data_IF_956369723023
#
_entry.id   IF_956369723023
#
_cell.length_a   1.000
_cell.length_b   1.000
_cell.length_c   1.000
_cell.angle_alpha   90.00
_cell.angle_beta   90.00
_cell.angle_gamma   90.00
#
_symmetry.space_group_name_H-M   'P 1'
#
loop_
_entity.id
_entity.type
_entity.pdbx_description
1 polymer ?
#
# COMPACT_ATOMS: atom_id res chain seq x y z
N UNK A 1 4.98 -63.78 -27.39
CA UNK A 1 4.16 -62.87 -26.26
C UNK A 1 4.92 -62.67 -24.71
N UNK A 2 5.96 -62.15 -24.76
CA UNK A 2 6.86 -61.58 -23.43
C UNK A 2 5.91 -61.05 -22.43
N UNK A 3 5.29 -61.45 -21.15
CA UNK A 3 4.57 -60.78 -20.21
C UNK A 3 5.58 -59.82 -19.46
N UNK A 4 5.69 -58.63 -19.31
CA UNK A 4 6.33 -57.39 -19.18
C UNK A 4 5.96 -56.93 -17.87
N UNK A 5 5.98 -57.39 -16.55
CA UNK A 5 6.05 -57.69 -15.35
C UNK A 5 5.81 -56.15 -14.66
N UNK A 6 5.16 -55.04 -13.80
CA UNK A 6 5.66 -53.91 -13.37
C UNK A 6 6.79 -53.39 -12.16
N UNK A 7 6.78 -55.00 -11.87
CA UNK A 7 8.08 -55.13 -10.76
C UNK A 7 9.44 -55.07 -11.66
N UNK A 8 9.77 -55.80 -12.80
CA UNK A 8 10.88 -55.40 -13.72
C UNK A 8 11.27 -54.02 -13.88
N UNK A 9 10.42 -53.17 -14.30
CA UNK A 9 10.31 -51.49 -14.60
C UNK A 9 10.88 -50.91 -13.71
N UNK A 10 10.16 -51.21 -11.80
CA UNK A 10 10.71 -50.31 -10.67
C UNK A 10 12.14 -50.78 -10.55
N UNK A 11 13.35 -51.78 -11.07
CA UNK A 11 14.33 -52.25 -10.83
C UNK A 11 15.53 -51.28 -11.56
N UNK A 12 15.12 -51.02 -12.49
CA UNK A 12 16.03 -50.38 -13.92
C UNK A 12 16.14 -48.79 -13.27
N UNK A 13 15.45 -47.96 -12.50
CA UNK A 13 15.27 -46.41 -12.09
C UNK A 13 16.42 -46.81 -10.62
N UNK A 14 16.92 -47.45 -10.26
CA UNK A 14 18.20 -47.55 -9.14
C UNK A 14 19.45 -47.66 -9.15
N UNK A 15 19.96 -46.17 -9.35
CA UNK A 15 21.14 -45.95 -9.29
C UNK A 15 21.65 -44.62 -10.48
N UNK A 16 21.38 -43.51 -9.94
CA UNK A 16 21.77 -42.16 -10.35
C UNK A 16 20.95 -40.93 -9.60
N UNK A 17 21.25 -40.97 -8.47
CA UNK A 17 20.66 -40.23 -7.34
C UNK A 17 21.82 -39.06 -7.10
N UNK A 18 22.27 -38.42 -8.63
CA UNK A 18 23.21 -37.25 -8.78
C UNK A 18 22.26 -36.42 -6.97
N UNK A 19 23.27 -36.08 -6.05
CA UNK A 19 22.49 -35.35 -4.77
C UNK A 19 22.68 -33.54 -5.79
N UNK A 20 21.56 -33.31 -6.15
CA UNK A 20 20.79 -31.95 -6.32
C UNK A 20 20.33 -31.34 -5.16
N UNK A 21 20.97 -30.98 -4.12
CA UNK A 21 21.20 -30.20 -3.22
C UNK A 21 19.86 -28.86 -3.82
N UNK A 22 18.53 -29.23 -3.72
CA UNK A 22 18.07 -28.08 -3.78
C UNK A 22 17.96 -26.95 -2.25
N UNK A 23 19.02 -26.03 -2.98
CA UNK A 23 19.10 -24.94 -1.72
C UNK A 23 17.60 -23.74 -1.75
N UNK A 24 16.67 -24.47 -1.64
CA UNK A 24 15.37 -24.03 -1.15
C UNK A 24 16.30 -22.09 -1.01
N UNK A 25 16.30 -21.45 -1.62
CA UNK A 25 15.99 -20.37 -1.40
C UNK A 25 14.86 -20.02 -0.76
N UNK A 26 15.11 -19.89 0.71
CA UNK A 26 14.10 -19.42 2.02
C UNK A 26 13.98 -18.22 0.95
N UNK A 27 13.04 -17.95 0.58
CA UNK A 27 12.46 -16.17 0.38
C UNK A 27 11.75 -15.94 1.66
N UNK A 28 12.53 -15.19 2.14
CA UNK A 28 11.74 -14.48 4.11
C UNK A 28 10.45 -14.45 3.71
N UNK A 29 9.60 -15.06 3.66
CA UNK A 29 8.10 -15.60 3.85
C UNK A 29 8.44 -14.29 5.59
N UNK A 30 8.11 -13.33 5.81
CA UNK A 30 7.98 -12.64 7.04
C UNK A 30 7.79 -13.58 7.97
N UNK A 31 8.60 -14.22 8.72
CA UNK A 31 7.83 -15.18 10.35
C UNK A 31 7.30 -14.44 11.15
N UNK A 32 6.44 -14.47 10.66
CA UNK A 32 5.15 -13.69 12.14
C UNK A 32 5.23 -14.33 13.24
N UNK A 33 6.66 -13.98 14.33
CA UNK A 33 6.90 -14.44 15.40
C UNK A 33 5.46 -14.50 16.54
N UNK A 34 6.02 -15.78 16.80
CA UNK A 34 4.83 -15.72 18.57
C UNK A 34 4.49 -14.98 19.01
N UNK A 35 3.37 -14.69 19.82
CA UNK A 35 2.46 -13.89 20.34
C UNK A 35 3.73 -13.06 21.17
N UNK A 36 4.89 -13.56 21.98
CA UNK A 36 5.60 -13.07 23.04
C UNK A 36 7.29 -12.27 22.41
N UNK A 37 6.81 -11.18 21.99
CA UNK A 37 7.59 -10.06 22.53
C UNK A 37 7.66 -9.27 23.49
N UNK A 38 8.86 -9.77 24.48
CA UNK A 38 8.90 -9.04 25.59
C UNK A 38 10.24 -7.80 25.80
N UNK A 39 10.38 -7.28 24.72
CA UNK A 39 11.46 -6.10 24.09
C UNK A 39 10.76 -4.55 24.03
N UNK A 40 11.47 -3.83 24.26
CA UNK A 40 10.34 -2.35 23.85
C UNK A 40 9.66 -2.55 22.82
N UNK A 41 8.49 -1.74 23.00
CA UNK A 41 7.65 -1.77 21.56
C UNK A 41 7.47 -0.05 21.07
N UNK A 42 7.34 0.00 20.30
CA UNK A 42 7.61 1.18 19.79
C UNK A 42 6.26 2.44 19.68
N UNK A 43 6.00 3.19 20.09
CA UNK A 43 4.81 4.26 20.63
C UNK A 43 4.57 5.24 19.64
N UNK A 44 2.92 4.76 19.21
CA UNK A 44 3.00 5.31 17.86
C UNK A 44 1.42 6.58 18.44
N UNK A 45 1.69 7.70 17.60
CA UNK A 45 0.28 8.38 17.94
C UNK A 45 -0.31 8.44 15.99
N UNK A 46 -1.45 8.45 16.60
CA UNK A 46 -2.55 8.16 15.34
C UNK A 46 -2.75 9.58 15.41
N UNK A 47 -2.98 10.35 13.69
CA UNK A 47 -2.53 11.80 13.78
C UNK A 47 -3.63 11.71 12.94
N UNK A 48 -4.96 11.94 12.95
CA UNK A 48 -6.14 12.42 12.37
C UNK A 48 -7.23 10.82 12.70
N UNK A 49 -8.51 11.02 13.21
CA UNK A 49 -9.29 9.69 13.88
C UNK A 49 -10.36 9.41 13.02
N UNK A 50 -9.72 9.36 11.73
CA UNK A 50 -11.38 8.91 10.68
C UNK A 50 -11.52 7.43 10.71
N UNK A 51 -12.60 7.00 9.58
CA UNK A 51 -12.73 5.32 9.56
C UNK A 51 -11.76 4.38 9.27
N UNK A 52 -10.44 4.83 8.55
CA UNK A 52 -9.57 4.09 8.50
C UNK A 52 -8.51 4.01 9.65
N UNK A 53 -8.38 5.03 10.43
CA UNK A 53 -8.03 5.26 11.88
C UNK A 53 -8.32 4.16 12.75
N UNK A 54 -9.38 4.29 12.45
CA UNK A 54 -10.41 3.02 13.14
C UNK A 54 -10.03 2.10 13.00
N UNK A 55 -9.51 1.71 11.86
CA UNK A 55 -9.16 0.02 11.48
C UNK A 55 -7.70 -0.31 12.04
N UNK A 56 -6.95 0.85 11.96
CA UNK A 56 -5.38 1.07 12.55
C UNK A 56 -5.26 0.94 14.22
N UNK A 57 -6.29 1.73 15.14
CA UNK A 57 -6.67 1.66 16.18
C UNK A 57 -7.09 0.02 16.36
N UNK A 58 -7.73 -0.63 16.02
CA UNK A 58 -7.97 -2.34 16.27
C UNK A 58 -6.87 -2.73 16.27
N UNK A 59 -6.44 -2.90 15.04
CA UNK A 59 -5.42 -3.77 14.47
C UNK A 59 -3.54 -3.72 15.18
N UNK A 60 -4.60 -2.48 16.14
CA UNK A 60 -3.04 -2.17 17.64
C UNK A 60 -2.76 -3.62 18.55
N UNK A 61 -4.67 -4.17 18.73
CA UNK A 61 -4.26 -5.34 19.42
C UNK A 61 -3.66 -6.72 18.65
N UNK A 62 -3.33 -6.78 17.50
CA UNK A 62 -2.17 -7.83 16.96
C UNK A 62 -0.86 -7.88 16.55
N UNK A 63 -0.69 -6.21 16.98
CA UNK A 63 1.08 -6.24 17.17
C UNK A 63 1.84 -6.52 17.55
N UNK A 64 3.01 -6.80 18.15
CA UNK A 64 4.04 -7.31 19.03
C UNK A 64 5.21 -6.40 19.00
N UNK A 65 5.15 -5.19 17.76
CA UNK A 65 6.29 -4.49 17.99
C UNK A 65 5.99 -3.30 17.98
N UNK A 66 5.16 -2.77 18.63
CA UNK A 66 4.14 -1.11 18.56
C UNK A 66 2.62 -1.28 19.22
N UNK A 67 2.32 -0.15 20.30
CA UNK A 67 1.37 0.12 20.40
C UNK A 67 0.69 1.19 20.37
N UNK A 68 -0.47 1.90 20.32
CA UNK A 68 -1.41 2.93 19.98
C UNK A 68 -1.12 3.74 21.44
N UNK A 69 -0.04 4.89 21.36
CA UNK A 69 -0.09 5.67 22.56
C UNK A 69 -0.05 6.76 22.75
N UNK A 70 -0.66 7.32 21.35
CA UNK A 70 -1.01 9.09 21.27
C UNK A 70 -2.39 8.95 20.32
N UNK A 71 -3.25 10.83 20.46
CA UNK A 71 -3.56 10.77 19.18
C UNK A 71 -3.93 11.99 19.10
N UNK A 72 -4.10 12.74 17.72
CA UNK A 72 -4.30 14.03 17.10
C UNK A 72 -4.97 14.09 16.55
N UNK A 73 -6.26 15.12 17.45
CA UNK A 73 -7.55 15.26 16.52
C UNK A 73 -8.17 16.68 16.52
N UNK A 74 -8.92 16.86 15.04
CA UNK A 74 -9.89 18.42 15.44
C UNK A 74 -10.90 18.71 15.77
N UNK A 75 -11.24 17.34 16.83
CA UNK A 75 -12.43 17.06 16.99
C UNK A 75 -12.57 16.67 18.58
N UNK A 76 -12.62 17.33 19.91
CA UNK A 76 -12.93 17.39 21.10
C UNK A 76 -13.69 16.11 21.43
N UNK A 77 -15.19 15.58 21.01
CA UNK A 77 -15.35 14.81 21.25
C UNK A 77 -15.06 13.34 20.74
N UNK A 78 -14.36 13.40 19.96
CA UNK A 78 -13.22 11.95 19.56
C UNK A 78 -11.97 11.95 19.95
N UNK A 79 -11.43 12.90 20.69
CA UNK A 79 -10.51 12.97 21.56
C UNK A 79 -10.64 11.98 22.93
N UNK A 80 -11.99 12.24 23.56
CA UNK A 80 -12.69 11.96 24.59
C UNK A 80 -12.85 10.63 24.23
N UNK A 81 -13.99 10.39 23.12
CA UNK A 81 -14.20 8.45 23.17
C UNK A 81 -13.26 8.15 23.18
N UNK A 82 -11.70 8.15 22.06
CA UNK A 82 -10.52 7.45 21.99
C UNK A 82 -9.92 7.53 22.98
N UNK A 83 -9.73 8.26 23.80
CA UNK A 83 -8.89 8.39 25.27
C UNK A 83 -9.28 7.03 25.70
N UNK A 84 -10.46 7.21 26.31
CA UNK A 84 -11.15 6.36 27.19
C UNK A 84 -11.20 4.87 26.71
N UNK A 85 -11.62 4.94 25.09
CA UNK A 85 -11.68 3.32 24.70
C UNK A 85 -10.45 2.98 24.43
N UNK A 86 -9.21 3.18 24.00
CA UNK A 86 -7.76 2.96 24.15
C UNK A 86 -6.74 3.05 25.17
N UNK A 87 -7.41 4.21 26.33
CA UNK A 87 -6.83 4.11 27.49
C UNK A 87 -5.47 5.00 27.33
N UNK A 88 -5.71 6.18 25.90
CA UNK A 88 -4.59 7.01 25.93
C UNK A 88 -4.09 8.24 27.25
N UNK A 89 -3.10 8.12 27.85
CA UNK A 89 -3.13 9.09 28.10
C UNK A 89 -3.03 10.85 28.19
N UNK A 90 -3.52 11.76 28.80
CA UNK A 90 -3.82 12.84 28.53
C UNK A 90 -2.98 13.65 28.13
N UNK A 91 -1.51 13.62 28.87
CA UNK A 91 -0.43 14.23 27.97
C UNK A 91 0.11 13.85 26.33
N UNK A 92 -0.46 12.75 25.85
CA UNK A 92 -0.74 11.91 24.64
C UNK A 92 -1.98 12.31 23.91
N UNK A 93 -2.56 13.45 24.25
CA UNK A 93 -3.85 14.33 23.39
C UNK A 93 -3.37 15.20 23.01
N UNK A 94 -3.41 15.21 21.84
CA UNK A 94 -2.99 16.56 21.11
C UNK A 94 -4.51 16.96 19.89
N UNK A 95 -4.31 18.43 19.61
CA UNK A 95 -5.28 18.92 18.52
C UNK A 95 -4.16 19.61 17.75
N UNK A 96 -5.18 19.74 16.02
CA UNK A 96 -4.17 20.18 15.11
C UNK A 96 -3.04 21.32 15.59
N UNK A 97 -3.79 22.31 16.59
CA UNK A 97 -3.11 23.61 16.61
C UNK A 97 -2.05 23.41 17.71
N UNK A 98 -1.98 22.59 18.92
CA UNK A 98 -1.23 22.23 19.74
C UNK A 98 -0.54 21.55 19.43
N UNK A 99 -0.22 20.41 18.25
CA UNK A 99 0.37 19.66 18.30
C UNK A 99 1.79 18.90 17.84
N UNK A 100 2.34 20.64 17.41
CA UNK A 100 4.12 21.15 17.88
C UNK A 100 4.50 20.68 19.64
N UNK A 101 3.77 20.39 20.71
CA UNK A 101 4.00 20.77 21.44
C UNK A 101 4.75 18.82 21.73
N UNK A 102 4.20 17.76 20.52
CA UNK A 102 4.81 16.31 20.45
C UNK A 102 6.04 16.66 20.55
N UNK A 103 7.12 17.70 20.54
CA UNK A 103 8.28 17.13 20.33
C UNK A 103 9.25 17.25 21.99
N UNK A 104 8.47 17.51 22.91
CA UNK A 104 8.45 17.64 24.11
C UNK A 104 8.30 15.89 24.94
N UNK A 105 7.36 15.41 24.33
CA UNK A 105 7.02 14.33 24.39
C UNK A 105 8.03 12.90 23.97
N UNK A 106 9.16 12.39 25.29
CA UNK A 106 10.04 11.68 24.69
C UNK A 106 8.83 9.82 24.71
N UNK A 107 7.53 9.96 25.42
CA UNK A 107 6.73 8.52 24.91
C UNK A 107 6.32 8.48 23.77
N UNK A 108 6.38 9.19 23.16
CA UNK A 108 5.93 9.44 21.59
C UNK A 108 6.80 8.96 20.39
N UNK A 109 7.53 7.99 19.96
CA UNK A 109 8.42 7.37 18.97
C UNK A 109 7.90 7.85 17.85
N UNK A 110 6.86 7.24 16.96
CA UNK A 110 6.09 8.05 16.19
C UNK A 110 4.73 8.24 15.23
N UNK A 111 4.84 9.03 14.88
CA UNK A 111 3.07 9.70 14.13
C UNK A 111 2.90 8.56 13.17
N UNK A 112 1.77 8.22 13.28
CA UNK A 112 1.12 7.87 11.74
C UNK A 112 -0.34 8.89 11.11
N UNK A 113 0.50 9.43 10.33
CA UNK A 113 -1.18 10.89 9.65
C UNK A 113 -1.50 10.11 8.68
N UNK A 114 -2.59 10.33 9.10
CA UNK A 114 -4.10 9.47 8.85
C UNK A 114 -5.36 10.70 8.40
N UNK A 115 -5.25 11.57 7.78
CA UNK A 115 -5.88 12.31 7.38
C UNK A 115 -6.29 12.69 6.04
N UNK A 116 -7.28 13.68 5.72
CA UNK A 116 -7.31 14.15 4.42
C UNK A 116 -5.84 14.19 3.92
N UNK A 117 -5.73 14.01 2.30
CA UNK A 117 -4.00 13.91 1.73
C UNK A 117 -3.70 15.50 1.63
N UNK A 118 -4.48 16.30 1.65
CA UNK A 118 -4.29 17.56 1.69
C UNK A 118 -3.54 18.28 3.14
N UNK A 119 -3.43 17.65 4.08
CA UNK A 119 -3.04 17.73 5.00
C UNK A 119 -1.93 17.16 5.59
N UNK A 120 -1.79 15.68 4.77
CA UNK A 120 -0.19 15.20 4.79
C UNK A 120 0.86 15.92 4.88
N UNK A 121 1.23 16.65 4.11
CA UNK A 121 2.35 17.25 4.45
C UNK A 121 2.72 18.16 5.34
N UNK A 122 1.81 18.86 5.94
CA UNK A 122 1.73 19.99 7.21
C UNK A 122 2.39 18.81 8.30
N UNK A 123 1.33 18.09 8.06
CA UNK A 123 1.28 17.03 9.74
C UNK A 123 3.30 16.02 9.64
N UNK A 124 3.26 15.93 8.28
CA UNK A 124 4.66 15.15 8.39
C UNK A 124 5.46 16.31 8.56
N UNK A 125 5.72 17.09 8.08
CA UNK A 125 6.60 18.32 8.29
C UNK A 125 6.85 18.52 9.64
N UNK A 126 5.71 18.90 10.11
CA UNK A 126 5.68 19.11 11.84
C UNK A 126 6.20 18.05 12.57
N UNK A 127 5.69 16.58 12.37
CA UNK A 127 6.17 15.57 13.40
C UNK A 127 7.96 15.31 12.86
N UNK A 128 8.07 15.89 11.82
CA UNK A 128 9.71 15.24 11.36
C UNK A 128 10.17 16.52 12.16
N UNK A 129 9.68 17.65 12.29
CA UNK A 129 10.26 18.76 13.29
C UNK A 129 10.93 18.65 14.66
N UNK A 130 9.22 17.62 15.02
CA UNK A 130 9.47 17.10 16.78
C UNK A 130 10.29 15.94 16.52
N UNK A 131 10.96 15.67 15.98
CA UNK A 131 11.91 14.81 16.03
C UNK A 131 11.31 13.18 15.87
N UNK A 132 10.01 12.82 15.27
CA UNK A 132 9.39 11.64 15.49
C UNK A 132 9.51 11.24 13.84
N UNK A 133 9.94 9.82 14.03
CA UNK A 133 9.47 8.98 13.07
C UNK A 133 7.83 8.96 12.48
N UNK A 134 8.16 9.28 10.84
CA UNK A 134 6.72 9.02 10.21
C UNK A 134 6.28 7.85 9.55
N UNK A 135 4.56 7.94 9.50
CA UNK A 135 4.10 6.81 8.18
C UNK A 135 2.77 7.65 8.10
N UNK A 136 3.13 7.89 6.80
CA UNK A 136 1.99 8.91 6.06
C UNK A 136 0.89 7.63 5.39
N UNK A 137 0.11 7.96 5.12
CA UNK A 137 -1.37 7.22 4.32
C UNK A 137 -0.76 7.74 2.42
N UNK A 138 -1.06 6.92 2.02
CA UNK A 138 -1.08 7.22 0.63
C UNK A 138 -2.68 7.82 0.13
N UNK A 139 -2.73 8.03 -0.94
CA UNK A 139 -1.39 9.09 -1.75
C UNK A 139 -0.58 9.78 -0.98
N UNK A 140 0.78 9.84 -0.87
CA UNK A 140 1.62 10.88 0.02
C UNK A 140 1.00 11.81 0.07
N UNK A 141 0.76 12.86 -0.97
CA UNK A 141 0.10 13.98 -0.53
C UNK A 141 -0.82 14.11 -2.27
N UNK A 142 -0.65 15.93 -2.31
CA UNK A 142 -1.58 16.22 -3.56
C UNK A 142 -0.85 16.51 -4.45
N UNK A 143 0.87 16.79 -4.24
CA UNK A 143 1.82 16.85 -5.85
C UNK A 143 3.07 16.29 -5.41
N UNK A 144 3.66 16.29 -6.42
CA UNK A 144 5.14 15.50 -6.63
C UNK A 144 5.80 16.90 -5.80
N UNK A 145 5.78 18.11 -5.94
CA UNK A 145 6.37 19.19 -4.68
C UNK A 145 6.37 18.70 -3.60
N UNK A 146 4.74 18.47 -3.27
CA UNK A 146 4.80 18.57 -1.86
C UNK A 146 5.61 17.60 -1.08
N UNK A 147 5.40 15.88 -1.69
CA UNK A 147 6.12 14.42 -1.46
C UNK A 147 7.56 15.08 -1.46
N UNK A 148 8.59 16.45 -2.51
CA UNK A 148 10.01 16.54 -2.47
C UNK A 148 9.75 17.09 -1.30
N UNK A 149 9.26 18.23 -0.76
CA UNK A 149 9.47 19.16 0.47
C UNK A 149 9.44 18.15 1.62
N UNK A 150 8.22 16.71 2.15
CA UNK A 150 8.05 16.46 2.97
C UNK A 150 9.55 15.52 3.07
N UNK A 151 10.15 14.57 2.38
CA UNK A 151 10.80 13.92 2.02
C UNK A 151 12.47 14.71 2.67
N UNK A 152 12.58 15.93 1.90
CA UNK A 152 13.79 16.70 2.45
C UNK A 152 14.07 16.88 3.75
N UNK A 153 12.31 17.71 4.01
CA UNK A 153 12.50 17.27 5.63
C UNK A 153 13.11 17.05 6.59
N UNK A 154 12.19 15.86 6.23
CA UNK A 154 12.66 14.17 6.94
C UNK A 154 14.30 13.59 6.83
N UNK A 155 14.48 13.97 6.01
CA UNK A 155 15.88 13.54 5.58
C UNK A 155 17.26 14.71 6.50
N UNK A 156 16.68 15.88 6.31
CA UNK A 156 17.56 17.26 6.88
C UNK A 156 17.57 16.82 8.41
N UNK A 157 16.17 16.12 9.27
CA UNK A 157 16.03 16.28 10.68
C UNK A 157 16.90 14.75 10.85
N UNK A 158 16.75 13.68 9.90
CA UNK A 158 17.13 12.40 10.68
C UNK A 158 16.44 11.43 10.74
N UNK A 159 15.16 12.12 10.36
CA UNK A 159 13.79 10.88 10.58
C UNK A 159 13.19 10.15 9.72
N UNK A 160 12.75 8.92 9.84
CA UNK A 160 12.94 7.88 8.85
C UNK A 160 11.07 8.16 8.65
N UNK A 161 10.88 8.55 6.67
CA UNK A 161 9.56 8.42 6.51
C UNK A 161 8.82 7.33 5.73
N UNK A 162 8.14 6.72 6.12
CA UNK A 162 7.20 5.46 5.78
C UNK A 162 5.90 5.74 5.33
N UNK A 163 5.91 4.95 4.11
CA UNK A 163 4.48 4.51 3.40
C UNK A 163 3.43 3.81 4.02
N UNK A 164 1.91 4.36 4.28
CA UNK A 164 0.98 3.54 4.45
C UNK A 164 0.85 2.52 3.29
N UNK A 165 1.58 1.53 3.15
CA UNK A 165 1.54 0.56 1.90
C UNK A 165 1.56 -0.91 2.83
N UNK A 166 0.33 -1.23 3.02
CA UNK A 166 -0.30 -2.43 3.45
C UNK A 166 -0.65 -4.01 3.19
N UNK A 167 -0.21 -3.27 1.55
CA UNK A 167 -0.49 -4.47 0.79
C UNK A 167 0.56 -5.22 0.22
N UNK A 168 2.10 -4.43 0.63
CA UNK A 168 3.41 -4.57 0.70
C UNK A 168 3.57 -5.73 2.18
N UNK A 169 2.69 -5.87 2.93
CA UNK A 169 3.09 -6.99 3.96
C UNK A 169 2.15 -8.06 3.86
N UNK A 170 1.23 -8.20 2.64
CA UNK A 170 0.51 -8.88 2.38
C UNK A 170 0.51 -10.39 1.38
N UNK A 171 0.48 -11.32 2.26
CA UNK A 171 1.08 -12.66 1.35
C UNK A 171 0.98 -13.10 0.07
N UNK A 172 -0.54 -12.97 -0.28
CA UNK A 172 -0.94 -13.33 -1.89
C UNK A 172 -0.15 -11.60 -2.57
N UNK A 173 0.42 -10.41 -2.14
CA UNK A 173 0.96 -9.24 -2.84
C UNK A 173 2.08 -9.78 -3.00
N UNK A 174 3.24 -10.56 -1.90
CA UNK A 174 3.99 -10.38 -1.79
C UNK A 174 4.52 -11.97 -2.72
N UNK A 175 3.40 -12.33 -2.91
CA UNK A 175 3.45 -13.88 -4.09
C UNK A 175 3.97 -13.39 -5.19
N UNK A 176 2.27 -12.52 -5.65
CA UNK A 176 2.19 -11.83 -6.91
C UNK A 176 3.72 -11.32 -7.40
N UNK A 177 4.01 -9.99 -6.43
CA UNK A 177 5.72 -9.44 -6.64
C UNK A 177 6.26 -10.11 -7.02
N UNK A 178 6.20 -11.79 -6.17
CA UNK A 178 7.55 -12.75 -6.59
C UNK A 178 7.68 -12.94 -7.76
N UNK A 179 6.20 -13.81 -8.23
CA UNK A 179 6.43 -14.44 -9.93
C UNK A 179 6.79 -13.34 -10.82
N UNK A 180 6.22 -11.98 -10.59
CA UNK A 180 6.63 -11.05 -11.52
C UNK A 180 8.16 -11.06 -11.73
N UNK A 181 8.67 -10.54 -10.54
CA UNK A 181 10.08 -9.68 -10.55
C UNK A 181 10.79 -10.71 -10.70
N UNK A 182 10.99 -12.26 -10.52
CA UNK A 182 11.51 -13.57 -10.39
C UNK A 182 11.20 -13.96 -11.65
N UNK A 183 10.06 -13.66 -12.88
CA UNK A 183 9.81 -14.02 -14.09
C UNK A 183 9.22 -15.52 -13.97
N UNK A 184 8.68 -16.00 -12.47
CA UNK A 184 8.33 -17.10 -12.57
C UNK A 184 7.46 -17.71 -14.12
N UNK A 185 7.26 -17.12 -14.58
CA UNK A 185 6.29 -17.54 -16.10
C UNK A 185 6.63 -17.16 -17.17
N UNK A 186 8.12 -16.49 -17.06
CA UNK A 186 8.51 -15.51 -18.03
C UNK A 186 8.26 -14.61 -17.71
N UNK A 187 8.48 -13.74 -18.67
CA UNK A 187 8.61 -11.90 -18.89
C UNK A 187 7.16 -11.79 -18.86
N UNK A 188 6.60 -10.81 -17.77
CA UNK A 188 5.10 -10.26 -17.87
C UNK A 188 5.17 -9.61 -18.81
N UNK A 189 4.33 -9.80 -19.76
CA UNK A 189 3.77 -9.06 -20.92
C UNK A 189 2.28 -7.84 -20.77
N UNK A 190 1.75 -8.49 -19.99
CA UNK A 190 0.59 -7.43 -19.78
C UNK A 190 -0.05 -7.63 -18.12
N UNK A 191 -0.61 -6.46 -17.97
CA UNK A 191 -1.42 -6.27 -16.51
C UNK A 191 -2.78 -5.71 -16.76
N UNK A 192 -3.58 -6.33 -16.32
CA UNK A 192 -5.46 -5.84 -16.14
C UNK A 192 -4.87 -5.41 -14.94
N UNK A 193 -5.61 -3.98 -13.94
CA UNK A 193 -5.75 -3.75 -12.44
C UNK A 193 -6.99 -2.67 -12.44
N UNK A 194 -7.77 -3.19 -11.98
CA UNK A 194 -8.63 -3.00 -11.65
C UNK A 194 -9.76 -2.29 -10.40
N UNK A 195 -9.62 -0.77 -9.49
CA UNK A 195 -10.35 -0.72 -8.38
C UNK A 195 -11.32 0.18 -8.28
N UNK A 196 -12.55 -0.05 -8.24
CA UNK A 196 -13.99 1.14 -8.12
C UNK A 196 -15.06 0.50 -6.94
N UNK A 197 -15.85 0.77 -6.07
CA UNK A 197 -16.54 0.74 -5.78
C UNK A 197 -17.61 1.84 -6.12
N UNK A 198 -19.07 1.25 -6.23
CA UNK A 198 -20.20 2.17 -6.31
C UNK A 198 -20.69 3.02 -5.43
N UNK A 199 -20.35 4.31 -5.36
CA UNK A 199 -20.55 5.86 -4.49
C UNK A 199 -21.94 5.24 -4.45
N UNK A 200 -22.83 5.64 -3.43
CA UNK A 200 -24.27 5.68 -3.55
C UNK A 200 -25.06 7.08 -3.73
N UNK A 201 -25.91 7.45 -3.96
CA UNK A 201 -26.13 8.87 -4.44
C UNK A 201 -26.86 9.78 -3.15
N UNK A 202 -27.24 8.72 -1.93
CA UNK A 202 -27.62 9.38 -1.04
C UNK A 202 -26.40 9.55 -0.09
N UNK A 203 -25.23 9.62 -0.57
CA UNK A 203 -24.35 9.90 0.73
C UNK A 203 -24.02 11.50 0.63
N UNK A 204 -23.49 12.05 1.31
CA UNK A 204 -23.42 12.90 1.20
C UNK A 204 -21.94 13.83 0.68
N UNK A 205 -21.90 14.84 0.03
CA UNK A 205 -20.66 15.37 -0.75
C UNK A 205 -19.41 15.00 0.78
N UNK A 206 -18.54 14.20 0.82
CA UNK A 206 -17.26 14.28 1.43
C UNK A 206 -16.14 14.62 1.45
N UNK A 207 -14.80 14.87 1.52
CA UNK A 207 -13.53 15.31 1.67
C UNK A 207 -13.45 14.93 0.11
N UNK A 208 -12.96 13.59 -0.27
CA UNK A 208 -12.75 12.69 -1.48
C UNK A 208 -13.02 13.28 -2.51
N UNK A 209 -14.62 14.55 -2.40
CA UNK A 209 -15.21 14.86 -3.48
C UNK A 209 -14.78 16.19 -3.95
N UNK A 210 -14.04 16.95 -3.00
CA UNK A 210 -13.40 18.30 -2.73
C UNK A 210 -12.09 17.79 -3.27
N UNK A 211 -11.65 18.65 -4.54
CA UNK A 211 -10.30 18.97 -5.30
C UNK A 211 -9.08 19.15 -3.87
N UNK A 212 -9.82 20.20 -3.51
CA UNK A 212 -8.33 20.65 -2.99
C UNK A 212 -8.03 20.36 -1.48
N UNK A 213 -8.99 19.05 -0.70
CA UNK A 213 -8.59 18.37 0.08
C UNK A 213 -7.94 16.80 -0.67
N UNK A 214 -8.56 16.71 -1.50
CA UNK A 214 -8.65 14.99 -1.98
C UNK A 214 -7.13 15.07 -3.08
N UNK A 215 -7.19 16.51 -3.55
CA UNK A 215 -5.93 15.86 -4.85
C UNK A 215 -7.13 15.80 -6.03
N UNK A 216 -7.98 14.89 -6.31
CA UNK A 216 -8.83 14.44 -7.17
C UNK A 216 -9.35 13.41 -6.65
N UNK A 217 -10.56 12.79 -7.19
CA UNK A 217 -11.38 11.25 -7.50
C UNK A 217 -10.88 10.46 -7.18
N UNK A 218 -11.00 9.21 -7.82
CA UNK A 218 -10.91 8.06 -7.99
C UNK A 218 -9.45 7.34 -8.21
N UNK A 219 -8.44 8.09 -8.87
CA UNK A 219 -7.38 7.87 -8.99
C UNK A 219 -6.62 8.19 -7.89
N UNK A 220 -6.66 9.09 -7.38
CA UNK A 220 -5.99 9.60 -6.34
C UNK A 220 -6.79 8.51 -4.80
N UNK A 221 -7.48 8.50 -4.62
CA UNK A 221 -7.88 7.67 -3.36
C UNK A 221 -8.14 5.81 -3.98
N UNK A 222 -8.18 5.53 -5.47
CA UNK A 222 -8.08 3.94 -5.03
C UNK A 222 -7.23 3.28 -6.79
N UNK A 223 -6.94 4.60 -7.73
CA UNK A 223 -6.12 4.12 -8.55
C UNK A 223 -4.60 4.02 -8.18
N UNK A 224 -4.09 4.73 -7.17
CA UNK A 224 -2.64 4.37 -6.27
C UNK A 224 -2.52 2.97 -6.36
N UNK A 225 -3.22 2.60 -5.99
CA UNK A 225 -3.21 1.08 -5.71
C UNK A 225 -3.00 -0.07 -6.94
N UNK A 226 -3.78 0.76 -7.91
CA UNK A 226 -3.77 0.43 -9.27
C UNK A 226 -1.96 0.05 -9.61
N UNK A 227 -1.27 1.71 -9.67
CA UNK A 227 -0.32 2.37 -10.16
C UNK A 227 0.81 1.47 -9.14
N UNK A 228 0.47 1.14 -7.90
CA UNK A 228 1.87 0.34 -7.53
C UNK A 228 1.89 -1.40 -7.53
N UNK A 229 0.25 -1.89 -7.86
CA UNK A 229 0.46 -3.36 -8.13
C UNK A 229 1.24 -3.41 -9.61
N UNK A 230 1.51 -2.21 -10.57
CA UNK A 230 1.78 -2.94 -11.66
C UNK A 230 3.24 -2.60 -11.53
N UNK A 231 4.02 -1.35 -10.68
CA UNK A 231 4.96 -1.04 -10.55
C UNK A 231 5.64 -2.10 -9.76
N UNK A 232 5.23 -2.65 -8.78
CA UNK A 232 5.77 -3.81 -7.51
C UNK A 232 5.93 -4.67 -7.95
N UNK A 233 4.69 -5.64 -9.15
CA UNK A 233 5.11 -6.52 -9.74
C UNK A 233 6.29 -6.63 -10.84
N UNK A 234 6.14 -5.52 -11.59
CA UNK A 234 7.62 -5.38 -12.53
C UNK A 234 8.72 -5.23 -12.23
N UNK A 235 8.90 -4.55 -10.81
CA UNK A 235 10.03 -3.97 -10.39
C UNK A 235 10.56 -2.86 -11.37
N UNK A 236 9.81 -2.12 -12.11
CA UNK A 236 10.12 -0.87 -13.11
C UNK A 236 8.96 -0.10 -12.93
N UNK A 237 10.22 1.17 -13.09
CA UNK A 237 9.10 2.50 -13.44
C UNK A 237 8.46 2.50 -14.76
N UNK A 238 6.92 2.85 -14.79
CA UNK A 238 6.29 3.25 -16.10
C UNK A 238 7.39 4.48 -17.10
N UNK A 239 7.37 4.52 -18.47
CA UNK A 239 8.29 5.44 -19.37
C UNK A 239 7.05 6.25 -20.33
N UNK A 240 5.64 5.77 -20.01
CA UNK A 240 4.75 6.43 -20.42
C UNK A 240 3.70 6.38 -20.18
N UNK A 241 2.79 6.93 -20.11
CA UNK A 241 0.98 6.61 -19.92
C UNK A 241 -0.01 7.27 -21.08
N UNK A 242 -0.78 6.96 -21.36
CA UNK A 242 -1.97 7.56 -21.73
C UNK A 242 -3.62 6.89 -20.83
N UNK A 243 -4.37 8.08 -20.87
CA UNK A 243 -5.52 8.27 -20.17
C UNK A 243 -6.59 8.99 -20.85
N UNK A 244 -8.13 8.27 -20.13
CA UNK A 244 -9.06 9.06 -20.59
C UNK A 244 -10.31 8.96 -19.24
N UNK A 245 -10.68 10.54 -19.16
CA UNK A 245 -11.46 10.43 -17.95
C UNK A 245 -12.99 9.51 -18.80
N UNK A 246 -13.70 8.89 -17.78
CA UNK A 246 -15.02 8.04 -18.00
C UNK A 246 -15.92 9.76 -17.71
N UNK A 247 -17.35 9.66 -18.02
CA UNK A 247 -18.42 10.10 -18.11
C UNK A 247 -18.42 10.47 -16.95
N UNK A 248 -19.08 11.77 -16.49
CA UNK A 248 -19.86 11.88 -15.26
C UNK A 248 -21.45 11.82 -15.06
N UNK A 249 -21.47 10.84 -13.83
CA UNK A 249 -22.59 10.48 -13.80
C UNK A 249 -24.04 11.04 -13.03
N UNK A 250 -22.92 11.88 -12.10
CA UNK A 250 -23.76 12.85 -11.26
C UNK A 250 -22.67 14.37 -10.81
N UNK A 251 -22.90 14.99 -11.79
CA UNK A 251 -22.21 15.89 -12.18
C UNK A 251 -22.42 17.38 -10.45
N UNK A 252 -23.33 16.90 -9.84
CA UNK A 252 -23.46 17.59 -8.36
C UNK A 252 -22.24 17.26 -7.32
N UNK A 253 -22.32 15.66 -7.69
CA UNK A 253 -21.15 15.16 -6.57
C UNK A 253 -20.26 15.28 -7.11
N UNK A 254 -19.45 15.30 -8.24
CA UNK A 254 -17.93 14.95 -8.98
C UNK A 254 -18.37 16.46 -9.79
N UNK A 255 -18.15 17.21 -9.27
CA UNK A 255 -18.19 19.17 -10.02
C UNK A 255 -16.12 19.14 -9.78
N UNK A 256 -15.87 18.53 -9.20
CA UNK A 256 -14.65 19.29 -8.32
C UNK A 256 -13.73 17.58 -9.32
N UNK A 257 -13.84 16.17 -8.72
CA UNK A 257 -13.32 15.55 -9.44
C UNK A 257 -13.85 14.57 -10.27
N UNK A 258 -12.92 13.78 -11.06
CA UNK A 258 -13.26 12.71 -12.14
C UNK A 258 -13.97 11.53 -11.26
N UNK A 259 -15.11 11.17 -11.87
CA UNK A 259 -15.72 9.78 -11.33
C UNK A 259 -15.04 8.37 -11.53
N UNK A 260 -14.75 8.32 -12.68
CA UNK A 260 -13.66 7.22 -13.47
C UNK A 260 -12.54 7.80 -14.03
N UNK A 261 -11.81 6.87 -14.22
CA UNK A 261 -10.59 7.28 -15.08
C UNK A 261 -9.93 5.88 -15.55
N UNK A 262 -9.76 5.88 -16.73
CA UNK A 262 -8.87 4.51 -17.19
C UNK A 262 -7.57 5.15 -18.25
N UNK A 263 -6.68 4.28 -17.80
CA UNK A 263 -5.57 4.69 -18.59
C UNK A 263 -4.20 3.35 -19.05
N UNK A 264 -3.71 3.58 -19.11
CA UNK A 264 -2.24 2.49 -20.14
C UNK A 264 -0.88 2.95 -19.73
N UNK A 265 0.04 2.24 -19.08
CA UNK A 265 0.97 2.59 -19.01
C UNK A 265 2.34 1.42 -19.46
N UNK A 266 3.11 1.85 -20.45
CA UNK A 266 4.61 1.54 -20.83
C UNK A 266 5.38 1.55 -19.97
N UNK A 267 6.44 -0.24 -20.27
CA UNK A 267 7.16 -0.39 -19.00
C UNK A 267 8.61 -0.87 -19.85
N UNK A 268 9.94 -0.17 -19.43
CA UNK A 268 11.18 -0.92 -20.59
C UNK A 268 11.31 -2.13 -20.35
N UNK A 269 10.54 -3.06 -20.11
CA UNK A 269 10.65 -4.15 -20.52
C UNK A 269 9.43 -4.52 -21.62
N UNK A 270 9.02 -3.57 -21.87
CA UNK A 270 8.14 -3.54 -23.13
C UNK A 270 6.72 -3.76 -22.59
N UNK A 271 6.40 -4.61 -20.92
CA UNK A 271 5.43 -4.48 -20.72
C UNK A 271 4.69 -3.44 -20.92
N UNK A 272 2.90 -3.84 -20.49
CA UNK A 272 1.92 -3.23 -21.10
C UNK A 272 0.94 -2.97 -19.89
N UNK A 273 0.21 -2.05 -19.31
CA UNK A 273 -1.21 -2.30 -18.48
C UNK A 273 -2.19 -1.28 -19.20
N UNK A 274 -3.22 -1.75 -18.16
CA UNK A 274 -4.45 -1.42 -18.31
C UNK A 274 -4.95 -1.39 -17.33
N UNK A 275 -5.18 -0.16 -16.43
CA UNK A 275 -6.17 0.23 -15.10
C UNK A 275 -6.82 1.37 -15.26
N UNK A 276 -8.13 0.72 -14.58
CA UNK A 276 -9.24 1.76 -14.47
C UNK A 276 -9.43 1.98 -12.77
N UNK A 277 -10.07 2.95 -11.99
CA UNK A 277 -10.36 3.32 -10.86
C UNK A 277 -11.91 4.62 -11.34
N UNK A 278 -12.87 3.62 -10.41
CA UNK A 278 -13.78 4.63 -10.24
C UNK A 278 -14.76 4.04 -9.52
N UNK A 279 -15.74 5.25 -9.45
CA UNK A 279 -16.33 5.23 -7.81
C UNK A 279 -17.87 5.28 -8.37
N UNK A 280 -18.25 4.46 -9.90
CA UNK A 280 -19.64 4.24 -10.25
C UNK A 280 -19.74 2.38 -10.55
N UNK A 281 -18.57 2.16 -10.36
CA UNK A 281 -18.94 0.57 -10.69
C UNK A 281 -17.59 -0.10 -9.82
N UNK A 282 -18.25 -1.26 -9.31
CA UNK A 282 -17.81 -2.18 -8.05
C UNK A 282 -16.50 -3.22 -9.18
N UNK A 283 -15.72 -3.24 -8.81
CA UNK A 283 -14.69 -3.78 -9.59
C UNK A 283 -13.42 -4.17 -8.42
N UNK A 284 -12.82 -5.29 -8.26
CA UNK A 284 -11.53 -5.38 -7.77
C UNK A 284 -10.93 -6.57 -7.99
N UNK A 285 -10.02 -6.43 -9.03
CA UNK A 285 -9.38 -7.51 -9.96
C UNK A 285 -7.79 -6.81 -10.04
N UNK A 286 -6.90 -7.70 -10.46
CA UNK A 286 -5.56 -7.65 -10.85
C UNK A 286 -5.42 -9.42 -11.61
N UNK A 287 -4.39 -9.03 -12.76
CA UNK A 287 -4.02 -10.29 -13.49
C UNK A 287 -2.81 -10.04 -14.52
N UNK A 288 -2.07 -10.72 -14.43
CA UNK A 288 -0.53 -10.30 -15.19
C UNK A 288 -0.82 -11.60 -16.09
N UNK A 289 -0.46 -11.70 -17.60
CA UNK A 289 -0.26 -12.84 -18.41
C UNK A 289 1.84 -12.40 -18.39
N UNK A 290 2.14 -13.20 -18.65
CA UNK A 290 3.69 -13.73 -18.92
C UNK A 290 3.60 -14.93 -19.87
N UNK A 291 4.78 -14.61 -20.25
CA UNK A 291 5.66 -15.78 -21.55
C UNK A 291 4.87 -16.96 -21.20
N UNK A 292 4.56 -17.46 -20.31
CA UNK A 292 4.63 -19.21 -19.80
C UNK A 292 3.34 -18.97 -19.12
N UNK A 293 2.76 -17.95 -18.62
CA UNK A 293 1.53 -18.07 -17.71
C UNK A 293 1.26 -16.78 -17.29
N UNK A 294 -0.37 -17.36 -16.69
CA UNK A 294 -0.84 -16.49 -16.04
C UNK A 294 -0.69 -16.25 -14.50
N UNK A 295 -1.09 -15.40 -13.61
CA UNK A 295 -1.68 -15.41 -12.31
C UNK A 295 -2.26 -14.23 -12.08
N UNK A 296 -3.33 -14.30 -11.25
CA UNK A 296 -4.43 -13.15 -10.35
C UNK A 296 -4.90 -13.41 -8.96
N UNK A 297 -5.30 -11.96 -8.96
CA UNK A 297 -5.93 -11.57 -7.68
C UNK A 297 -7.11 -10.95 -7.61
N UNK A 298 -8.77 -11.91 -7.37
CA UNK A 298 -9.65 -11.32 -6.84
C UNK A 298 -10.15 -11.62 -6.22
N UNK A 299 -10.59 -10.88 -4.65
CA UNK A 299 -10.03 -9.56 -4.63
C UNK A 299 -8.98 -8.98 -4.71
N UNK A 300 -8.43 -8.00 -5.12
CA UNK A 300 -7.42 -7.52 -5.49
C UNK A 300 -6.70 -6.68 -4.34
N UNK A 301 -7.38 -6.07 -3.23
CA UNK A 301 -6.81 -4.87 -3.37
C UNK A 301 -7.84 -4.11 -1.79
N UNK A 302 -9.08 -4.90 -1.50
CA UNK A 302 -9.95 -5.01 -0.64
C UNK A 302 -9.05 -5.56 0.56
N UNK A 303 -10.17 -5.63 1.91
CA UNK A 303 -9.51 -6.32 3.09
C UNK A 303 -9.19 -7.14 3.56
N UNK A 304 -9.22 -8.20 2.33
CA UNK A 304 -9.66 -9.52 2.08
C UNK A 304 -10.94 -10.02 2.39
N UNK A 305 -11.52 -11.67 2.48
CA UNK A 305 -9.72 -12.41 2.06
C UNK A 305 -10.07 -12.66 0.56
N UNK A 306 -8.59 -12.85 0.64
CA UNK A 306 -7.77 -12.34 -1.02
C UNK A 306 -7.92 -14.02 -1.42
N UNK A 307 -8.43 -13.78 -2.86
CA UNK A 307 -8.29 -15.28 -3.60
C UNK A 307 -7.44 -15.08 -4.95
N UNK A 308 -6.45 -16.21 -5.03
CA UNK A 308 -5.31 -15.73 -5.60
C UNK A 308 -5.30 -17.28 -6.74
N UNK A 309 -4.76 -16.99 -7.93
CA UNK A 309 -4.69 -18.32 -9.23
C UNK A 309 -3.60 -17.79 -10.23
N UNK A 310 -2.28 -19.39 -10.51
CA UNK A 310 -1.46 -19.13 -11.43
C UNK A 310 -2.80 -20.03 -12.37
N UNK A 311 -1.25 -20.18 -13.65
CA UNK A 311 -1.57 -21.18 -14.28
C UNK A 311 -1.22 -22.70 -13.60
N UNK A 312 -0.50 -22.49 -12.79
CA UNK A 312 -0.10 -23.83 -12.18
C UNK A 312 -1.20 -24.42 -11.08
N UNK A 313 -1.95 -23.25 -10.71
CA UNK A 313 -3.24 -23.61 -9.29
C UNK A 313 -3.46 -22.64 -8.83
N UNK A 314 -4.04 -23.22 -7.47
CA UNK A 314 -4.86 -21.64 -6.77
C UNK A 314 -3.86 -21.42 -5.86
N UNK A 315 -3.84 -20.35 -5.28
CA UNK A 315 -2.92 -19.90 -4.12
C UNK A 315 -3.66 -19.65 -3.33
N UNK A 316 -2.80 -20.32 -1.68
CA UNK A 316 -3.34 -20.45 -0.72
C UNK A 316 -2.53 -20.13 0.17
N UNK A 317 -2.57 -18.88 0.55
CA UNK A 317 -2.39 -18.09 1.91
C UNK A 317 -3.21 -17.65 2.98
N UNK A 318 -2.59 -17.90 4.44
CA UNK A 318 -3.63 -17.33 5.39
C UNK A 318 -4.40 -15.81 5.38
N UNK A 319 -5.64 -15.59 5.88
CA UNK A 319 -6.01 -14.43 5.60
C UNK A 319 -4.81 -13.95 7.32
N UNK A 320 -4.69 -12.73 6.89
CA UNK A 320 -4.04 -11.67 8.13
C UNK A 320 -4.40 -10.68 8.38
N UNK A 321 -4.41 -9.94 9.41
CA UNK A 321 -4.57 -8.41 9.92
C UNK A 321 -3.20 -7.55 8.86
N UNK A 322 -3.86 -7.22 7.67
CA UNK A 322 -2.56 -5.85 6.77
C UNK A 322 -1.75 -5.39 7.25
N UNK A 323 -2.97 -4.29 8.35
CA UNK A 323 -2.54 -3.15 9.44
C UNK A 323 -1.72 -3.60 10.24
N UNK A 324 -2.13 -4.58 11.26
CA UNK A 324 -0.93 -5.09 11.86
C UNK A 324 0.15 -5.56 11.10
N UNK A 325 0.10 -5.86 10.50
CA UNK A 325 1.77 -6.45 9.59
C UNK A 325 2.27 -5.63 8.99
N UNK A 326 1.50 -4.71 8.31
CA UNK A 326 2.35 -3.31 8.18
C UNK A 326 3.02 -2.46 9.62
N UNK A 327 2.15 -2.34 10.53
CA UNK A 327 2.63 -1.45 11.76
C UNK A 327 4.08 -2.54 11.98
N UNK A 328 3.42 -3.60 12.21
CA UNK A 328 4.75 -4.66 12.97
C UNK A 328 6.50 -4.34 11.75
N UNK A 329 6.03 -4.34 10.52
CA UNK A 329 6.80 -4.39 9.67
C UNK A 329 8.05 -3.26 9.72
N UNK A 330 6.66 -2.16 9.78
CA UNK A 330 7.77 -0.96 9.85
C UNK A 330 8.45 -1.08 11.50
N UNK A 331 7.79 -1.05 12.23
CA UNK A 331 8.30 -0.97 13.78
C UNK A 331 9.80 -1.64 14.04
N UNK A 332 9.47 -2.87 13.67
CA UNK A 332 10.60 -3.95 14.11
C UNK A 332 11.72 -3.13 13.29
N UNK A 333 12.06 -2.66 11.57
CA UNK A 333 13.44 -2.30 11.06
C UNK A 333 13.36 -1.01 12.31
N UNK A 334 12.38 0.02 12.71
CA UNK A 334 12.92 1.27 13.57
C UNK A 334 13.47 0.68 14.98
N UNK A 335 12.89 -0.49 15.58
CA UNK A 335 13.43 -0.50 16.80
C UNK A 335 15.17 -1.19 16.70
N UNK A 336 14.99 -2.07 15.95
CA UNK A 336 16.56 -2.50 14.86
C UNK A 336 17.22 -1.73 14.73
N UNK A 337 17.33 -0.16 14.41
CA UNK A 337 18.11 1.13 14.07
C UNK A 337 17.99 0.44 12.54
N UNK A 338 17.24 0.17 12.20
CA UNK A 338 17.78 0.04 10.55
C UNK A 338 17.20 1.22 9.48
N UNK A 339 17.53 1.10 8.30
CA UNK A 339 16.62 2.00 7.45
C UNK A 339 15.53 1.26 6.88
N UNK A 340 14.53 2.11 6.93
CA UNK A 340 13.05 1.48 6.16
C UNK A 340 13.80 0.38 4.27
N UNK A 341 13.53 -0.49 3.83
CA UNK A 341 12.95 -0.97 2.86
C UNK A 341 12.94 0.34 1.83
N UNK A 342 13.58 0.10 0.82
CA UNK A 342 13.22 1.14 -0.35
C UNK A 342 12.07 1.42 -0.92
N UNK A 343 10.89 -0.22 -1.00
CA UNK A 343 9.70 -0.01 -1.38
C UNK A 343 8.41 0.17 -0.27
N UNK A 344 9.01 1.06 1.14
CA UNK A 344 7.68 1.17 1.59
C UNK A 344 8.18 2.83 2.00
N UNK A 345 9.44 3.41 1.33
CA UNK A 345 10.05 4.80 1.75
C UNK A 345 8.85 6.03 0.79
N UNK A 346 9.47 7.08 1.67
CA UNK A 346 8.92 7.98 0.83
C UNK A 346 9.14 8.74 -0.74
N UNK A 347 10.24 7.98 -0.70
CA UNK A 347 10.76 8.28 -2.39
C UNK A 347 9.86 7.20 -3.23
N UNK A 348 9.40 6.35 -2.66
CA UNK A 348 8.65 5.18 -3.50
C UNK A 348 7.18 5.85 -3.32
N UNK A 349 6.79 6.61 -2.61
CA UNK A 349 5.37 7.54 -2.50
C UNK A 349 5.39 8.17 -3.47
N UNK A 350 6.64 9.28 -3.22
CA UNK A 350 6.73 10.39 -4.64
C UNK A 350 6.62 9.99 -5.90
N UNK A 351 7.26 8.64 -6.22
CA UNK A 351 7.20 7.72 -7.68
C UNK A 351 5.99 7.50 -8.13
N UNK A 352 4.90 7.18 -6.81
CA UNK A 352 3.50 6.96 -7.88
C UNK A 352 2.94 8.33 -7.81
N UNK A 353 3.17 9.50 -7.24
CA UNK A 353 2.69 10.60 -7.52
C UNK A 353 3.48 11.47 -8.69
N UNK A 354 4.02 10.72 -9.30
CA UNK A 354 4.79 11.00 -10.85
C UNK A 354 4.07 10.35 -11.62
N UNK A 355 3.46 9.38 -11.29
CA UNK A 355 2.73 8.86 -12.18
C UNK A 355 1.08 9.27 -12.08
N UNK A 356 1.02 9.48 -10.95
CA UNK A 356 -0.51 9.97 -10.97
C UNK A 356 -1.05 11.46 -11.87
N UNK A 357 0.14 12.22 -11.34
CA UNK A 357 0.54 13.73 -12.19
C UNK A 357 0.25 13.15 -13.97
N UNK A 358 1.26 12.60 -13.71
CA UNK A 358 1.08 12.13 -15.73
C UNK A 358 0.09 11.87 -15.98
N UNK A 359 -0.86 10.30 -15.37
CA UNK A 359 -2.31 10.30 -15.75
C UNK A 359 -3.40 11.18 -15.92
N UNK A 360 -3.25 12.16 -15.05
CA UNK A 360 -3.66 13.16 -14.94
C UNK A 360 -3.13 14.17 -16.45
N UNK A 361 -2.57 14.40 -16.55
CA UNK A 361 -2.31 15.49 -17.73
C UNK A 361 -2.37 14.86 -19.11
N UNK A 362 -1.90 13.30 -19.15
CA UNK A 362 -2.27 12.36 -20.54
C UNK A 362 -3.91 12.54 -20.45
N UNK A 363 -5.20 12.25 -19.38
CA UNK A 363 -6.16 12.34 -19.40
C UNK A 363 -6.90 13.81 -20.04
N UNK A 364 -6.02 14.91 -19.30
CA UNK A 364 -6.73 16.43 -19.61
C UNK A 364 -6.16 16.97 -21.31
N UNK A 365 -4.91 16.45 -21.54
CA UNK A 365 -4.29 16.88 -22.77
C UNK A 365 -5.15 15.71 -23.83
N UNK A 366 -5.04 14.98 -23.58
CA UNK A 366 -5.76 13.49 -24.56
C UNK A 366 -4.13 12.83 -25.69
N UNK A 367 -3.25 13.38 -24.92
CA UNK A 367 -1.85 12.57 -25.40
C UNK A 367 -1.06 11.98 -24.35
N UNK A 368 -0.18 11.08 -24.94
CA UNK A 368 0.72 10.69 -24.07
C UNK A 368 1.86 11.40 -23.82
N UNK A 369 2.23 11.12 -22.40
CA UNK A 369 2.60 11.63 -21.42
C UNK A 369 4.15 10.89 -21.17
N UNK A 370 5.15 11.30 -20.86
CA UNK A 370 6.48 10.70 -20.68
C UNK A 370 6.42 10.65 -18.91
N UNK A 371 7.07 9.81 -18.00
CA UNK A 371 6.68 9.83 -16.70
C UNK A 371 8.13 10.08 -16.46
#
# INVERSE_FOLDING_TARGET
>A
MKNFSRRSFLRKIGISAGAATLVASQSSLANFPSKNYEGKKLNIALCGLGRYAGYLAESFNDTQYCHLAGIVTGTPSKAEDWSKRYSIPAENIYNYQNFDKIINNKSIDLVYVVLPNSMHKEFVIRAARAGKHIIVEKPMANSVKDCEEMIKVCQEIGVQLAMGYRLHYEPYHLEIKRLGQEKVFGQVRLIEVSLGYKTEKSIPKEWRFVKALSGGGPLMNLGVYCIQACRYVLGEEPVSVTAQFGTISDPEKYSEVEESITWQMTFPSGATTTSTSSYNCSVDRFYAAADEGNFDLSPAVSYGPFRGKTTKGELNFPDINQQAAQLDGISKVLLDNQILPRHITGEEGMKDMKVVEAIYTAARTGKRVWV
#
